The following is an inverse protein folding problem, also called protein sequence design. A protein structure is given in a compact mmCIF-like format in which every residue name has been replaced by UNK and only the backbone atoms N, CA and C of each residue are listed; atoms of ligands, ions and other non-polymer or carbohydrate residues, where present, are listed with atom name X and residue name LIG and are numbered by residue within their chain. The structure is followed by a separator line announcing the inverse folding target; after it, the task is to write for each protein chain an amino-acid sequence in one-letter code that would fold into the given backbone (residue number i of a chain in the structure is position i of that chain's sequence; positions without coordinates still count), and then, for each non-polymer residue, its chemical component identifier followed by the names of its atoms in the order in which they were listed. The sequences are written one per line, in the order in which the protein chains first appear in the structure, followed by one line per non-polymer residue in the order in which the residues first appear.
data_IF_375502963630
#
_entry.id   IF_375502963630
#
_cell.length_a   1.000
_cell.length_b   1.000
_cell.length_c   1.000
_cell.angle_alpha   90.00
_cell.angle_beta   90.00
_cell.angle_gamma   90.00
#
_symmetry.space_group_name_H-M   'P 1'
#
loop_
_entity.id
_entity.type
_entity.pdbx_description
1 polymer ?
#
# COMPACT_ATOMS: atom_id res chain seq x y z
N UNK A 1 3.60 16.22 -34.13
CA UNK A 1 2.83 17.68 -34.38
C UNK A 1 2.87 17.79 -33.22
N UNK A 2 2.03 19.22 -32.61
CA UNK A 2 1.98 20.21 -31.70
C UNK A 2 0.81 20.87 -31.25
N UNK A 3 0.57 20.89 -30.01
CA UNK A 3 -0.90 21.33 -29.58
C UNK A 3 -0.80 22.47 -28.59
N UNK A 4 -1.02 23.41 -28.65
CA UNK A 4 -1.31 24.73 -27.51
C UNK A 4 -2.98 25.22 -27.33
N UNK A 5 -2.85 24.66 -25.47
CA UNK A 5 -4.33 24.73 -25.26
C UNK A 5 -4.09 26.36 -24.20
N UNK A 6 -5.32 27.19 -24.33
CA UNK A 6 -4.81 28.48 -23.40
C UNK A 6 -5.87 28.66 -22.56
N UNK A 7 -6.08 29.06 -21.60
CA UNK A 7 -7.65 29.48 -21.14
C UNK A 7 -8.60 28.75 -21.58
N UNK A 8 -8.87 27.49 -21.55
CA UNK A 8 -9.69 26.85 -22.38
C UNK A 8 -10.63 26.08 -21.05
N UNK A 9 -12.00 25.87 -21.22
CA UNK A 9 -12.36 24.58 -20.67
C UNK A 9 -12.96 23.79 -21.16
N UNK A 10 -12.65 22.51 -20.76
CA UNK A 10 -12.94 20.86 -21.62
C UNK A 10 -13.67 20.29 -20.29
N UNK A 11 -15.18 20.36 -20.27
CA UNK A 11 -16.35 19.80 -19.46
C UNK A 11 -16.92 18.39 -20.10
N UNK A 12 -17.09 17.86 -19.20
CA UNK A 12 -18.37 16.34 -19.64
C UNK A 12 -17.74 15.25 -20.65
N UNK A 13 -16.49 15.74 -21.41
CA UNK A 13 -16.45 14.91 -22.91
C UNK A 13 -16.39 13.20 -21.78
N UNK A 14 -16.58 12.56 -22.65
CA UNK A 14 -16.84 11.04 -22.88
C UNK A 14 -16.45 10.20 -23.22
N UNK A 15 -15.44 8.83 -23.65
CA UNK A 15 -15.16 8.57 -24.27
C UNK A 15 -14.90 7.03 -23.61
N UNK A 16 -16.41 6.13 -24.53
CA UNK A 16 -17.06 5.28 -23.43
C UNK A 16 -16.13 3.96 -23.85
N UNK A 17 -15.14 4.09 -25.02
CA UNK A 17 -14.58 2.46 -25.66
C UNK A 17 -13.38 2.89 -25.94
N UNK A 18 -12.40 4.20 -25.20
CA UNK A 18 -11.62 4.72 -26.05
C UNK A 18 -10.64 5.35 -24.83
N UNK A 19 -9.83 5.96 -25.86
CA UNK A 19 -8.65 7.09 -24.61
C UNK A 19 -9.37 8.16 -24.27
N UNK A 20 -8.72 9.06 -23.88
CA UNK A 20 -8.52 10.57 -23.48
C UNK A 20 -9.74 10.97 -23.87
N UNK A 21 -10.73 11.31 -22.19
CA UNK A 21 -11.95 11.48 -22.59
C UNK A 21 -12.47 13.07 -22.92
N UNK A 22 -11.55 13.95 -22.51
CA UNK A 22 -11.07 15.11 -23.51
C UNK A 22 -10.11 15.09 -24.42
N UNK A 23 -9.12 14.40 -24.30
CA UNK A 23 -8.06 14.74 -25.53
C UNK A 23 -7.28 13.20 -25.44
N UNK A 24 -7.08 12.99 -26.61
CA UNK A 24 -6.07 11.67 -26.64
C UNK A 24 -4.74 12.08 -27.66
N UNK A 25 -3.46 11.74 -27.44
CA UNK A 25 -2.47 12.07 -28.03
C UNK A 25 -1.72 10.89 -28.45
N UNK A 26 -0.70 11.05 -29.83
CA UNK A 26 0.30 9.84 -29.94
C UNK A 26 1.15 10.30 -31.02
N UNK A 27 2.49 10.85 -30.54
CA UNK A 27 3.59 11.08 -31.38
C UNK A 27 3.60 12.52 -31.45
N UNK A 28 2.96 13.18 -30.23
CA UNK A 28 2.81 14.45 -30.30
C UNK A 28 3.73 15.50 -28.39
N UNK A 29 3.28 16.55 -29.38
CA UNK A 29 4.09 17.62 -27.68
C UNK A 29 2.57 18.62 -27.77
N UNK A 30 1.93 18.26 -26.26
CA UNK A 30 1.18 19.38 -25.91
C UNK A 30 1.50 19.92 -25.01
N UNK A 31 0.72 21.40 -24.51
CA UNK A 31 1.10 22.29 -24.14
C UNK A 31 -0.08 22.79 -23.64
N UNK A 32 -0.78 22.87 -21.97
CA UNK A 32 -1.81 22.99 -21.54
C UNK A 32 -1.30 24.51 -20.71
N UNK A 33 -1.84 25.65 -20.59
CA UNK A 33 -1.93 26.59 -19.87
C UNK A 33 -2.94 27.24 -19.48
N UNK A 34 -2.68 27.37 -17.72
CA UNK A 34 -4.53 27.97 -17.44
C UNK A 34 -5.79 27.72 -17.83
N UNK A 35 -6.05 26.40 -17.97
CA UNK A 35 -7.05 25.52 -18.29
C UNK A 35 -7.87 24.40 -17.46
N UNK A 36 -8.95 24.67 -17.78
CA UNK A 36 -9.96 23.63 -16.98
C UNK A 36 -10.27 22.66 -17.75
N UNK A 37 -10.43 21.33 -16.95
CA UNK A 37 -10.72 20.33 -17.32
C UNK A 37 -11.83 19.45 -16.53
N UNK A 38 -12.80 19.39 -16.28
CA UNK A 38 -14.08 19.11 -15.26
C UNK A 38 -14.75 17.91 -15.91
N UNK A 39 -15.31 16.96 -15.02
CA UNK A 39 -15.75 15.87 -15.38
C UNK A 39 -15.93 15.05 -16.85
N UNK A 40 -14.56 14.62 -17.01
CA UNK A 40 -14.44 13.93 -18.29
C UNK A 40 -13.97 12.53 -17.65
N UNK A 41 -14.51 11.79 -18.98
CA UNK A 41 -14.15 10.32 -18.32
C UNK A 41 -14.32 9.42 -19.57
N UNK A 42 -13.31 8.45 -19.45
CA UNK A 42 -12.80 7.93 -20.60
C UNK A 42 -12.54 5.85 -20.27
N UNK A 43 -12.54 4.90 -20.73
CA UNK A 43 -11.84 3.60 -20.24
C UNK A 43 -10.26 4.15 -20.01
N UNK A 44 -9.69 4.64 -20.57
CA UNK A 44 -8.54 5.02 -19.87
C UNK A 44 -8.26 6.63 -20.13
N UNK A 45 -7.27 7.57 -19.36
CA UNK A 45 -6.97 8.82 -19.13
C UNK A 45 -8.56 9.24 -19.59
N UNK A 46 -8.87 9.63 -18.26
CA UNK A 46 -10.09 10.12 -18.35
C UNK A 46 -10.34 11.82 -18.71
N UNK A 47 -9.11 12.22 -19.09
CA UNK A 47 -9.37 13.55 -19.08
C UNK A 47 -8.01 13.39 -20.33
N UNK A 48 -6.97 13.09 -20.07
CA UNK A 48 -5.87 13.33 -21.31
C UNK A 48 -5.79 11.50 -21.10
N UNK A 49 -4.86 11.70 -22.50
CA UNK A 49 -4.40 9.91 -22.82
C UNK A 49 -3.29 10.26 -23.61
N UNK A 50 -1.86 9.13 -23.61
CA UNK A 50 -0.80 9.62 -24.12
C UNK A 50 -0.05 8.48 -24.46
N UNK A 51 0.14 8.82 -25.54
CA UNK A 51 1.19 7.03 -26.33
C UNK A 51 2.40 7.94 -26.56
N UNK A 52 3.57 8.18 -25.91
CA UNK A 52 5.17 8.17 -27.35
C UNK A 52 5.08 10.02 -26.98
N UNK A 53 4.13 10.15 -26.39
CA UNK A 53 3.74 12.19 -26.35
C UNK A 53 4.79 12.82 -25.41
N UNK A 54 4.45 14.18 -25.24
CA UNK A 54 5.09 15.15 -24.48
C UNK A 54 4.23 16.47 -23.82
N UNK A 55 3.81 16.24 -22.85
CA UNK A 55 2.70 16.79 -21.89
C UNK A 55 2.98 17.47 -21.45
N UNK A 56 2.85 19.32 -21.03
CA UNK A 56 3.25 20.56 -20.43
C UNK A 56 2.01 20.90 -19.85
N UNK A 57 1.69 20.81 -18.17
CA UNK A 57 0.10 21.42 -17.53
C UNK A 57 0.97 21.79 -16.96
N UNK A 58 0.47 23.68 -17.11
CA UNK A 58 0.87 24.36 -16.42
C UNK A 58 -0.37 25.60 -15.72
N UNK A 59 -0.75 26.29 -14.32
CA UNK A 59 -1.86 26.72 -14.33
C UNK A 59 -2.79 26.27 -14.03
N UNK A 60 -2.78 24.99 -14.40
CA UNK A 60 -3.98 24.77 -14.55
C UNK A 60 -5.36 24.34 -13.54
N UNK A 61 -6.69 23.87 -13.81
CA UNK A 61 -7.21 22.56 -13.03
C UNK A 61 -8.03 21.31 -13.76
N UNK A 62 -8.09 20.35 -12.99
CA UNK A 62 -8.57 19.08 -13.57
C UNK A 62 -9.27 18.68 -12.31
N UNK A 63 -10.63 18.23 -12.26
CA UNK A 63 -11.05 17.90 -11.60
C UNK A 63 -12.56 17.03 -12.09
N UNK A 64 -12.84 15.94 -11.04
CA UNK A 64 -14.10 14.73 -11.14
C UNK A 64 -13.65 14.21 -12.50
N UNK A 65 -12.30 13.81 -13.22
CA UNK A 65 -12.14 13.04 -13.80
C UNK A 65 -12.03 11.82 -13.37
N UNK A 66 -12.75 11.02 -14.30
CA UNK A 66 -13.17 9.73 -13.82
C UNK A 66 -12.95 8.18 -15.13
N UNK A 67 -12.13 7.20 -14.96
CA UNK A 67 -12.29 6.39 -15.63
C UNK A 67 -12.56 5.22 -14.61
N UNK A 68 -13.05 3.79 -15.94
CA UNK A 68 -13.60 2.46 -15.40
C UNK A 68 -12.20 1.58 -15.71
N UNK A 69 -10.83 2.14 -15.69
CA UNK A 69 -10.19 1.12 -15.80
C UNK A 69 -8.51 2.08 -15.35
N UNK A 70 -8.37 2.64 -16.45
CA UNK A 70 -6.50 3.24 -15.66
C UNK A 70 -6.97 5.00 -16.54
N UNK A 71 -5.97 5.70 -14.77
CA UNK A 71 -5.69 7.04 -15.16
C UNK A 71 -6.15 7.99 -15.03
N UNK A 72 -7.09 7.97 -13.86
CA UNK A 72 -8.23 9.18 -13.85
C UNK A 72 -8.34 10.59 -14.41
N UNK A 73 -7.18 11.35 -14.08
CA UNK A 73 -7.34 12.26 -15.27
C UNK A 73 -6.39 12.05 -16.20
N UNK A 74 -4.91 11.61 -16.12
CA UNK A 74 -3.96 11.18 -16.84
C UNK A 74 -3.54 10.17 -17.29
N UNK A 75 -3.70 8.83 -18.42
CA UNK A 75 -3.14 7.47 -19.19
C UNK A 75 -2.17 8.29 -19.76
N UNK A 76 -0.40 7.14 -19.69
CA UNK A 76 0.91 7.90 -19.86
C UNK A 76 1.67 6.65 -20.28
N UNK A 77 1.57 6.07 -21.64
CA UNK A 77 2.65 5.11 -21.83
C UNK A 77 3.91 6.00 -22.71
N UNK A 78 4.83 5.19 -22.38
CA UNK A 78 6.33 5.53 -22.96
C UNK A 78 6.23 7.29 -23.36
N UNK A 79 5.81 8.16 -22.54
CA UNK A 79 5.39 9.73 -22.39
C UNK A 79 6.43 10.59 -21.31
N UNK A 80 6.46 11.79 -21.85
CA UNK A 80 6.84 12.78 -20.52
C UNK A 80 5.92 13.62 -20.37
N UNK A 81 5.83 13.29 -19.59
CA UNK A 81 4.55 14.37 -18.59
C UNK A 81 5.22 15.58 -17.41
N UNK A 82 5.32 16.70 -17.45
CA UNK A 82 5.35 17.94 -16.71
C UNK A 82 4.20 18.24 -15.87
N UNK A 83 4.24 18.63 -15.08
CA UNK A 83 2.79 19.26 -14.21
C UNK A 83 3.46 20.40 -13.52
N UNK A 84 2.79 21.52 -13.63
CA UNK A 84 3.38 22.36 -12.64
C UNK A 84 2.14 23.73 -11.98
N UNK A 85 2.19 23.94 -11.08
CA UNK A 85 1.15 25.36 -10.41
C UNK A 85 -0.09 24.60 -10.97
N UNK A 86 -0.47 23.33 -11.11
CA UNK A 86 -1.67 23.04 -11.65
C UNK A 86 -2.43 21.99 -10.29
N UNK A 87 -3.87 21.95 -10.02
CA UNK A 87 -4.50 21.43 -8.93
C UNK A 87 -5.39 20.27 -9.36
N UNK A 88 -5.35 18.92 -9.10
CA UNK A 88 -5.79 17.70 -9.53
C UNK A 88 -6.57 17.84 -8.00
N UNK A 89 -8.36 17.74 -8.46
CA UNK A 89 -8.88 17.48 -7.35
C UNK A 89 -10.00 15.87 -7.62
N UNK A 90 -10.10 15.24 -6.45
CA UNK A 90 -11.58 14.29 -6.89
C UNK A 90 -11.63 13.48 -8.19
N UNK A 91 -10.43 13.36 -8.75
CA UNK A 91 -10.20 12.73 -9.59
C UNK A 91 -10.24 10.83 -8.97
N UNK A 92 -10.82 9.96 -9.94
CA UNK A 92 -11.13 8.30 -9.94
C UNK A 92 -10.68 7.53 -10.84
N UNK A 93 -10.24 6.16 -10.50
CA UNK A 93 -9.51 5.80 -11.38
C UNK A 93 -9.79 4.14 -10.52
N UNK A 94 -9.72 2.72 -11.25
CA UNK A 94 -9.09 1.72 -10.74
C UNK A 94 -7.54 1.37 -10.46
N UNK A 95 -6.65 2.41 -11.16
CA UNK A 95 -5.48 2.53 -11.16
C UNK A 95 -5.00 4.18 -11.45
N UNK A 96 -4.50 4.81 -10.12
CA UNK A 96 -3.85 6.20 -10.57
C UNK A 96 -5.20 7.04 -10.61
N UNK A 97 -5.71 7.39 -9.34
CA UNK A 97 -6.72 8.16 -9.41
C UNK A 97 -6.47 9.59 -10.11
N UNK A 98 -5.36 9.92 -10.33
CA UNK A 98 -5.04 10.91 -11.30
C UNK A 98 -3.90 10.51 -12.15
N UNK A 99 -2.73 9.82 -12.42
CA UNK A 99 -1.86 9.79 -12.94
C UNK A 99 -1.56 8.30 -12.95
N UNK A 100 -1.56 7.59 -14.55
CA UNK A 100 -1.29 6.29 -14.29
C UNK A 100 -0.01 6.15 -15.83
N UNK A 101 1.02 5.89 -15.07
CA UNK A 101 2.91 6.02 -16.57
C UNK A 101 2.96 4.62 -16.21
N UNK A 102 3.20 4.42 -17.30
CA UNK A 102 3.85 2.87 -17.89
C UNK A 102 5.21 3.09 -18.72
N UNK A 103 5.87 2.11 -19.12
CA UNK A 103 6.57 1.68 -19.98
C UNK A 103 7.85 2.98 -20.51
N UNK A 104 8.56 3.30 -18.86
CA UNK A 104 9.07 3.99 -19.19
C UNK A 104 9.20 5.50 -19.27
N UNK A 105 7.95 5.55 -19.08
CA UNK A 105 7.63 7.03 -18.94
C UNK A 105 8.25 7.97 -17.76
N UNK A 106 8.08 8.90 -18.00
CA UNK A 106 8.82 10.30 -16.94
C UNK A 106 7.59 11.14 -16.72
N UNK A 107 7.45 11.06 -15.03
CA UNK A 107 6.11 12.24 -14.77
C UNK A 107 7.24 12.95 -13.76
N UNK A 108 6.88 14.41 -13.97
CA UNK A 108 7.87 15.80 -13.26
C UNK A 108 5.98 16.66 -12.46
N UNK A 109 6.17 17.16 -11.80
CA UNK A 109 5.32 17.65 -10.92
C UNK A 109 6.22 18.75 -10.01
N UNK A 110 5.54 19.88 -10.46
CA UNK A 110 6.19 20.43 -9.23
C UNK A 110 5.20 21.81 -9.17
N UNK A 111 5.32 22.45 -7.78
CA UNK A 111 4.47 23.43 -7.16
C UNK A 111 2.85 22.94 -7.16
N UNK A 112 2.67 21.78 -6.96
CA UNK A 112 1.46 21.61 -7.66
C UNK A 112 0.72 20.75 -6.01
N UNK A 113 -1.00 20.82 -6.24
CA UNK A 113 -2.08 20.25 -5.62
C UNK A 113 -2.62 18.78 -5.89
N UNK A 114 -2.88 18.14 -5.04
CA UNK A 114 -3.22 16.99 -5.36
C UNK A 114 -3.86 16.78 -4.04
N UNK A 115 -5.84 16.94 -4.04
CA UNK A 115 -6.20 16.72 -3.27
C UNK A 115 -7.56 15.92 -3.64
N UNK A 116 -7.54 14.77 -2.66
CA UNK A 116 -9.31 13.72 -2.65
C UNK A 116 -9.41 12.89 -3.88
N UNK A 117 -7.86 12.60 -4.62
CA UNK A 117 -7.68 11.97 -5.88
C UNK A 117 -7.73 10.46 -5.55
N UNK A 118 -8.82 9.30 -5.41
CA UNK A 118 -8.83 8.23 -5.26
C UNK A 118 -8.76 7.29 -6.71
N UNK A 119 -7.87 6.01 -5.88
CA UNK A 119 -8.35 5.03 -6.82
C UNK A 119 -8.31 3.39 -6.03
N UNK A 120 -8.19 2.40 -6.45
CA UNK A 120 -7.89 1.33 -5.72
C UNK A 120 -6.33 1.35 -5.93
N UNK A 121 -5.39 1.44 -6.75
CA UNK A 121 -4.05 1.21 -6.23
C UNK A 121 -3.41 2.95 -7.25
N UNK A 122 -2.78 2.88 -5.51
CA UNK A 122 -1.99 4.75 -6.02
C UNK A 122 -3.38 5.61 -6.17
N UNK A 123 -3.62 5.78 -4.69
CA UNK A 123 -5.04 7.13 -4.85
C UNK A 123 -4.90 8.36 -5.80
N UNK A 124 -3.57 8.45 -6.09
CA UNK A 124 -3.38 9.99 -6.94
C UNK A 124 -2.33 8.92 -7.96
N UNK A 125 -1.19 8.21 -7.79
CA UNK A 125 -0.35 7.97 -9.28
C UNK A 125 -0.16 6.14 -8.86
N UNK A 126 -0.30 5.82 -9.92
CA UNK A 126 0.09 4.56 -9.99
C UNK A 126 1.35 4.11 -11.09
N UNK A 127 2.34 3.67 -11.12
CA UNK A 127 3.75 3.67 -11.75
C UNK A 127 4.19 2.38 -11.67
N UNK A 128 4.46 2.42 -13.02
CA UNK A 128 5.42 0.75 -13.26
C UNK A 128 6.41 1.19 -14.76
N UNK A 129 7.31 0.77 -14.22
CA UNK A 129 8.72 0.98 -15.44
C UNK A 129 9.01 2.18 -15.34
N UNK A 130 8.85 3.12 -14.66
CA UNK A 130 8.72 4.42 -14.98
C UNK A 130 9.59 5.64 -14.06
N UNK A 131 9.51 6.83 -14.49
CA UNK A 131 10.66 7.50 -13.79
C UNK A 131 9.22 8.63 -12.57
N UNK A 132 9.50 9.13 -11.29
CA UNK A 132 8.77 10.39 -10.77
C UNK A 132 9.82 11.53 -10.33
N UNK A 133 9.39 12.42 -10.62
CA UNK A 133 9.96 13.71 -9.79
C UNK A 133 8.97 14.34 -9.31
N UNK A 134 9.12 14.46 -7.95
CA UNK A 134 7.94 15.30 -7.03
C UNK A 134 8.84 16.62 -6.51
N UNK A 135 8.40 17.60 -6.68
CA UNK A 135 9.03 18.56 -5.72
C UNK A 135 7.99 19.78 -5.43
N UNK A 136 8.29 20.28 -4.50
CA UNK A 136 7.75 21.73 -3.65
C UNK A 136 5.84 21.60 -3.47
N UNK A 137 5.24 20.45 -3.43
CA UNK A 137 4.24 20.15 -3.95
C UNK A 137 3.08 18.81 -2.85
N UNK A 138 2.03 19.48 -2.75
CA UNK A 138 1.34 18.69 -1.46
C UNK A 138 0.32 17.70 -2.23
N UNK A 139 -0.19 16.74 -1.51
CA UNK A 139 -1.02 15.56 -1.38
C UNK A 139 -1.72 15.93 -0.25
N UNK A 140 -2.99 15.80 -0.58
CA UNK A 140 -4.20 15.31 0.92
C UNK A 140 -4.99 14.92 0.86
N UNK A 141 -5.52 13.71 1.44
CA UNK A 141 -6.37 13.44 1.08
C UNK A 141 -6.53 11.85 0.27
N UNK A 142 -5.51 11.78 -0.29
CA UNK A 142 -5.91 11.19 -1.38
C UNK A 142 -5.76 9.31 -0.94
N UNK A 143 -6.81 8.64 -1.45
CA UNK A 143 -7.06 7.29 -0.89
C UNK A 143 -6.83 6.41 -1.79
N UNK A 144 -6.15 5.59 -1.90
CA UNK A 144 -6.26 4.04 -2.28
C UNK A 144 -7.02 2.97 -1.17
N UNK A 145 -8.43 3.22 -1.87
CA UNK A 145 -9.74 2.56 -1.47
C UNK A 145 -10.46 1.64 -2.33
N UNK A 146 -10.47 0.72 -2.38
CA UNK A 146 -11.33 -0.31 -2.91
C UNK A 146 -11.89 -1.17 -2.21
N UNK A 147 -13.42 -0.68 -2.75
CA UNK A 147 -14.67 -1.54 -1.97
C UNK A 147 -14.45 -2.45 -2.30
N UNK A 148 -14.21 -3.79 -2.17
CA UNK A 148 -13.83 -5.11 -2.83
C UNK A 148 -15.62 -5.38 -2.10
N UNK A 149 -16.28 -5.85 -3.28
CA UNK A 149 -17.26 -5.90 -3.00
C UNK A 149 -17.22 -7.89 -2.83
N UNK A 150 -16.30 -8.51 -3.47
CA UNK A 150 -16.25 -10.18 -3.07
C UNK A 150 -14.55 -10.08 -3.24
N UNK A 151 -14.13 -11.09 -2.37
CA UNK A 151 -12.63 -11.57 -2.52
C UNK A 151 -13.09 -13.36 -3.14
N UNK A 152 -12.67 -13.26 -4.40
CA UNK A 152 -12.26 -14.59 -5.37
C UNK A 152 -11.41 -15.62 -4.23
N UNK A 153 -12.53 -16.79 -4.54
CA UNK A 153 -12.03 -18.02 -3.33
C UNK A 153 -12.14 -18.77 -4.58
N UNK A 154 -11.37 -19.78 -4.20
CA UNK A 154 -11.30 -21.66 -4.87
C UNK A 154 -11.44 -22.14 -3.22
N UNK A 155 -12.98 -23.14 -3.70
CA UNK A 155 -13.47 -24.01 -2.52
C UNK A 155 -12.95 -25.08 -3.51
N UNK A 156 -12.85 -26.33 -2.36
CA UNK A 156 -12.59 -27.52 -2.82
C UNK A 156 -13.41 -28.47 -1.73
N UNK A 157 -14.19 -28.99 -2.06
CA UNK A 157 -14.77 -30.05 -1.75
C UNK A 157 -14.58 -31.34 -1.82
N UNK A 158 -14.15 -32.24 -0.60
CA UNK A 158 -13.57 -34.20 -1.31
C UNK A 158 -14.60 -34.91 0.00
N UNK A 159 -14.64 -35.69 -0.70
CA UNK A 159 -15.53 -36.80 -0.49
C UNK A 159 -14.68 -37.68 0.56
N UNK A 160 -14.52 -37.82 2.46
CA UNK A 160 -13.80 -38.52 2.82
C UNK A 160 -13.96 -40.53 3.15
N UNK A 161 -14.88 -40.19 2.57
CA UNK A 161 -15.04 -41.67 2.62
C UNK A 161 -14.29 -42.46 0.96
N UNK A 162 -14.86 -41.46 0.02
CA UNK A 162 -14.22 -42.44 -1.14
C UNK A 162 -15.00 -43.64 -1.36
N UNK A 163 -16.45 -43.12 -1.11
CA UNK A 163 -17.10 -44.18 -2.13
C UNK A 163 -18.31 -43.82 -2.75
N UNK A 164 -17.94 -41.95 -2.91
CA UNK A 164 -18.54 -40.94 -4.04
C UNK A 164 -19.75 -40.52 -3.46
N UNK A 165 -20.17 -38.98 -3.61
CA UNK A 165 -21.36 -38.58 -3.57
C UNK A 165 -22.68 -39.06 -3.54
N UNK A 166 -23.34 -39.29 -2.39
CA UNK A 166 -25.04 -39.32 -2.56
C UNK A 166 -25.88 -38.15 -2.53
N UNK A 167 -25.45 -37.21 -2.99
CA UNK A 167 -26.12 -36.26 -2.83
C UNK A 167 -26.81 -35.13 -1.44
N UNK A 168 -26.82 -34.59 -0.98
CA UNK A 168 -27.42 -33.69 0.12
C UNK A 168 -26.35 -32.88 1.28
N UNK A 169 -25.37 -33.09 1.15
CA UNK A 169 -24.37 -32.19 1.98
C UNK A 169 -24.32 -31.02 1.88
N UNK A 170 -23.95 -29.88 2.58
CA UNK A 170 -23.77 -28.31 1.69
C UNK A 170 -22.76 -27.95 2.85
N UNK A 171 -21.57 -27.19 2.15
CA UNK A 171 -20.60 -26.24 3.12
C UNK A 171 -21.33 -25.19 2.72
N UNK A 172 -21.48 -24.52 3.96
CA UNK A 172 -22.31 -22.63 3.97
C UNK A 172 -21.15 -22.49 4.56
N UNK A 173 -20.55 -21.13 3.74
CA UNK A 173 -19.76 -20.00 4.04
C UNK A 173 -21.19 -18.77 4.34
N UNK A 174 -21.77 -18.46 6.12
CA UNK A 174 -22.18 -17.39 5.67
C UNK A 174 -23.62 -17.95 5.25
N UNK A 175 -24.42 -17.02 4.27
CA UNK A 175 -25.18 -16.87 3.32
C UNK A 175 -24.61 -17.45 1.94
N UNK A 176 -23.81 -18.11 1.58
CA UNK A 176 -23.57 -18.63 0.64
C UNK A 176 -23.33 -20.21 0.77
N UNK A 177 -24.21 -20.90 0.36
CA UNK A 177 -24.06 -22.53 0.17
C UNK A 177 -23.26 -23.14 -1.02
N UNK A 178 -22.29 -24.32 -1.05
CA UNK A 178 -22.11 -24.89 -1.89
C UNK A 178 -22.30 -26.32 -1.46
N UNK A 179 -22.41 -27.35 -3.12
CA UNK A 179 -22.75 -28.63 -2.66
C UNK A 179 -21.54 -29.47 -4.03
N UNK A 180 -21.72 -31.01 -3.87
CA UNK A 180 -21.08 -31.81 -5.14
C UNK A 180 -22.38 -31.94 -6.20
N UNK A 181 -22.14 -32.08 -7.22
CA UNK A 181 -23.61 -32.54 -7.94
C UNK A 181 -22.76 -34.33 -8.40
N UNK A 182 -21.67 -34.61 -8.63
CA UNK A 182 -21.75 -36.30 -8.05
C UNK A 182 -20.36 -36.30 -7.98
N UNK A 183 -19.51 -37.55 -7.58
CA UNK A 183 -17.77 -37.66 -7.96
C UNK A 183 -17.17 -37.46 -6.29
N UNK A 184 -15.91 -37.84 -6.28
CA UNK A 184 -15.02 -37.79 -5.22
C UNK A 184 -14.46 -36.82 -4.48
N UNK A 185 -14.43 -35.45 -5.37
CA UNK A 185 -13.57 -34.04 -5.19
C UNK A 185 -14.25 -33.32 -6.45
N UNK A 186 -14.79 -32.29 -5.57
CA UNK A 186 -15.04 -30.45 -6.91
C UNK A 186 -14.52 -29.96 -6.36
N UNK A 187 -14.27 -29.03 -7.08
CA UNK A 187 -13.51 -27.80 -6.92
C UNK A 187 -14.82 -26.11 -7.84
N UNK A 188 -14.94 -25.49 -6.55
CA UNK A 188 -15.73 -23.91 -7.69
C UNK A 188 -14.93 -23.12 -7.03
N UNK A 189 -14.45 -21.79 -8.05
CA UNK A 189 -14.02 -20.80 -8.23
C UNK A 189 -15.76 -19.54 -7.40
N UNK A 190 -15.50 -19.39 -6.60
CA UNK A 190 -16.73 -18.62 -6.30
C UNK A 190 -16.11 -17.06 -5.29
N UNK A 191 -17.15 -16.41 -5.46
CA UNK A 191 -16.96 -14.72 -4.56
C UNK A 191 -17.59 -14.42 -3.54
N UNK A 192 -16.41 -14.38 -2.35
CA UNK A 192 -17.41 -13.89 -1.20
C UNK A 192 -17.00 -12.64 -0.66
N UNK A 193 -18.13 -12.01 -0.49
CA UNK A 193 -17.59 -10.62 0.43
C UNK A 193 -16.25 -10.31 1.44
N UNK A 194 -16.18 -9.58 1.37
CA UNK A 194 -14.80 -9.08 2.46
C UNK A 194 -15.53 -9.43 3.86
N UNK A 195 -14.81 -9.86 4.71
CA UNK A 195 -15.88 -10.73 6.18
C UNK A 195 -15.43 -11.84 7.07
N UNK A 196 -15.84 -12.14 8.35
CA UNK A 196 -15.58 -13.24 8.95
C UNK A 196 -16.67 -14.10 8.75
N UNK A 197 -16.34 -15.18 8.35
CA UNK A 197 -17.19 -16.06 7.70
C UNK A 197 -16.81 -17.34 8.97
N UNK A 198 -17.80 -18.04 8.77
CA UNK A 198 -18.03 -19.44 10.24
C UNK A 198 -18.13 -20.32 9.43
N UNK A 199 -17.69 -21.21 8.65
CA UNK A 199 -17.92 -22.16 7.92
C UNK A 199 -18.46 -23.66 8.45
N UNK A 200 -19.49 -23.75 7.90
CA UNK A 200 -20.05 -25.40 8.79
C UNK A 200 -20.89 -26.01 7.51
N UNK A 201 -20.98 -27.38 7.98
CA UNK A 201 -21.21 -28.45 6.85
C UNK A 201 -22.49 -29.04 7.56
N UNK A 202 -23.57 -28.92 6.64
CA UNK A 202 -25.05 -29.39 7.00
C UNK A 202 -25.49 -30.69 5.97
N UNK A 203 -25.88 -31.75 6.48
CA UNK A 203 -26.41 -32.80 5.93
C UNK A 203 -28.08 -32.26 5.18
N UNK A 204 -28.43 -32.25 3.91
CA UNK A 204 -29.72 -32.10 3.63
C UNK A 204 -30.59 -33.18 3.07
N UNK A 205 -29.91 -34.53 3.25
CA UNK A 205 -30.38 -35.83 3.00
C UNK A 205 -30.48 -36.76 4.78
N UNK A 206 -31.79 -37.39 5.07
CA UNK A 206 -31.59 -37.75 6.51
C UNK A 206 -30.61 -38.82 6.90
N UNK A 207 -29.45 -38.41 5.99
CA UNK A 207 -28.17 -39.77 6.58
C UNK A 207 -27.67 -39.33 7.95
N UNK A 208 -26.98 -40.43 8.21
CA UNK A 208 -26.75 -40.32 9.94
C UNK A 208 -25.28 -39.59 9.64
N UNK A 209 -24.50 -39.34 8.74
CA UNK A 209 -22.65 -38.84 8.94
C UNK A 209 -22.81 -38.02 7.74
N UNK A 210 -21.99 -36.84 7.74
CA UNK A 210 -21.70 -35.75 7.04
C UNK A 210 -20.29 -36.32 6.42
N UNK A 211 -20.18 -35.94 5.07
CA UNK A 211 -19.21 -36.78 4.56
C UNK A 211 -18.08 -35.77 3.69
N UNK A 212 -18.15 -34.82 4.21
CA UNK A 212 -17.63 -33.48 3.69
C UNK A 212 -16.23 -33.66 4.43
N UNK A 213 -14.94 -32.72 3.69
CA UNK A 213 -14.14 -32.28 3.71
C UNK A 213 -13.59 -31.23 3.23
N UNK A 214 -13.06 -30.39 3.71
CA UNK A 214 -13.59 -29.04 2.62
C UNK A 214 -12.47 -28.08 3.29
N UNK A 215 -11.39 -27.25 1.55
CA UNK A 215 -10.81 -26.56 2.14
C UNK A 215 -10.86 -25.05 0.98
N UNK A 216 -10.59 -23.91 1.48
CA UNK A 216 -10.64 -22.56 0.62
C UNK A 216 -9.50 -22.00 0.95
N UNK A 217 -9.19 -21.69 -0.48
CA UNK A 217 -7.69 -21.05 -0.86
C UNK A 217 -8.52 -19.56 -1.91
N UNK A 218 -6.95 -18.80 -1.87
CA UNK A 218 -7.13 -17.67 -2.38
C UNK A 218 -6.48 -17.41 -3.43
N UNK A 219 -7.31 -17.42 -4.50
CA UNK A 219 -7.12 -17.43 -6.53
C UNK A 219 -5.75 -17.00 -7.06
N UNK A 220 -5.31 -15.79 -6.17
CA UNK A 220 -4.26 -14.78 -6.40
C UNK A 220 -3.08 -15.63 -5.85
N UNK A 221 -2.72 -15.89 -4.47
CA UNK A 221 -1.53 -16.87 -4.07
C UNK A 221 -1.62 -18.18 -3.74
N UNK A 222 -2.51 -18.41 -3.96
CA UNK A 222 -2.96 -20.37 -3.36
C UNK A 222 -2.77 -20.50 -2.06
N UNK A 223 -2.69 -19.52 -1.34
CA UNK A 223 -2.64 -19.73 0.03
C UNK A 223 -3.91 -20.68 0.87
N UNK A 224 -3.88 -21.56 1.59
CA UNK A 224 -4.87 -22.08 2.35
C UNK A 224 -5.45 -21.09 3.49
N UNK A 225 -6.90 -20.58 3.14
CA UNK A 225 -7.55 -19.72 3.62
C UNK A 225 -8.25 -20.13 5.28
N UNK A 226 -8.90 -21.74 4.83
CA UNK A 226 -9.00 -22.25 5.79
C UNK A 226 -9.51 -23.33 5.57
N UNK A 227 -9.73 -24.37 6.15
CA UNK A 227 -10.28 -25.79 5.55
C UNK A 227 -10.28 -26.81 7.03
N UNK A 228 -11.18 -27.88 6.78
CA UNK A 228 -11.43 -28.64 7.86
C UNK A 228 -11.75 -30.39 7.56
N UNK A 229 -10.88 -31.09 8.18
CA UNK A 229 -11.21 -32.65 7.61
C UNK A 229 -12.42 -32.91 8.44
N UNK A 230 -13.16 -34.31 7.64
CA UNK A 230 -14.32 -35.22 8.32
C UNK A 230 -14.61 -35.47 9.68
N UNK A 231 -16.01 -35.47 9.73
CA UNK A 231 -16.04 -35.42 11.50
C UNK A 231 -16.93 -35.99 11.37
N UNK A 232 -17.28 -37.65 12.31
CA UNK A 232 -18.54 -38.27 12.85
C UNK A 232 -19.39 -37.90 13.32
N UNK A 233 -19.60 -36.69 14.20
CA UNK A 233 -20.50 -36.27 15.07
C UNK A 233 -21.97 -35.65 14.32
N UNK A 234 -22.88 -36.70 15.10
CA UNK A 234 -24.33 -36.22 14.91
C UNK A 234 -25.13 -34.63 15.05
N UNK A 235 -24.04 -33.92 15.21
CA UNK A 235 -24.16 -31.82 14.87
C UNK A 235 -24.85 -31.70 14.20
N UNK A 236 -26.14 -31.97 13.74
CA UNK A 236 -27.08 -31.28 12.83
C UNK A 236 -26.61 -29.48 12.59
N UNK A 237 -25.37 -28.93 12.14
CA UNK A 237 -25.52 -27.56 10.99
C UNK A 237 -25.15 -26.26 11.82
N UNK A 238 -24.80 -26.92 12.88
CA UNK A 238 -23.95 -25.88 14.49
C UNK A 238 -22.95 -25.81 14.76
N UNK A 239 -21.93 -26.69 14.21
CA UNK A 239 -20.34 -26.78 14.55
C UNK A 239 -20.03 -26.02 13.11
N UNK A 240 -19.31 -24.93 13.57
CA UNK A 240 -18.48 -23.88 13.14
C UNK A 240 -16.87 -24.30 13.30
N UNK A 241 -16.36 -24.81 12.01
CA UNK A 241 -14.70 -25.14 12.29
C UNK A 241 -13.82 -24.17 11.87
N UNK A 242 -13.47 -23.21 12.39
CA UNK A 242 -12.43 -22.25 12.56
C UNK A 242 -13.42 -21.27 12.05
N UNK A 243 -12.52 -20.02 11.65
CA UNK A 243 -12.75 -18.49 10.81
C UNK A 243 -12.01 -18.67 9.57
N UNK A 244 -12.73 -18.33 8.63
CA UNK A 244 -12.15 -17.86 7.65
C UNK A 244 -12.73 -16.18 7.58
N UNK A 245 -10.95 -15.67 7.61
CA UNK A 245 -11.59 -14.07 7.36
C UNK A 245 -10.70 -14.11 6.21
N UNK A 246 -11.66 -13.24 5.10
CA UNK A 246 -11.20 -12.59 4.07
C UNK A 246 -11.31 -11.09 4.12
N UNK A 247 -10.25 -10.72 3.75
CA UNK A 247 -9.51 -9.38 4.08
C UNK A 247 -9.48 -8.79 2.44
N UNK A 248 -10.17 -7.94 2.05
CA UNK A 248 -9.83 -6.94 0.46
C UNK A 248 -8.24 -7.04 0.41
N UNK A 249 -7.34 -7.46 -0.32
CA UNK A 249 -5.98 -7.46 -0.54
C UNK A 249 -5.62 -6.01 -1.10
N UNK A 250 -6.83 -4.88 -1.88
CA UNK A 250 -6.57 -4.26 -3.03
C UNK A 250 -6.15 -2.98 -2.76
N UNK A 251 -5.95 -2.18 -1.66
CA UNK A 251 -5.92 -1.04 -1.53
C UNK A 251 -4.69 -0.51 -1.09
N UNK A 252 -3.50 -0.62 -2.03
CA UNK A 252 -2.55 0.03 -1.80
C UNK A 252 -1.85 1.10 -2.78
N UNK A 253 -1.06 1.70 -1.85
CA UNK A 253 -0.77 3.11 -1.92
C UNK A 253 -1.42 4.36 -2.11
N UNK A 254 -1.97 4.97 -1.14
CA UNK A 254 -3.00 5.71 -0.51
C UNK A 254 -2.63 7.35 -1.58
N UNK A 255 -1.50 7.66 -1.31
CA UNK A 255 -1.73 8.60 -2.64
C UNK A 255 -0.51 8.11 -3.74
N UNK A 256 0.52 6.80 -3.87
CA UNK A 256 1.26 6.52 -4.80
C UNK A 256 1.62 5.20 -4.83
N UNK A 257 1.56 4.58 -6.03
CA UNK A 257 1.66 3.04 -5.76
C UNK A 257 2.79 3.09 -7.16
N UNK A 258 3.72 2.24 -6.71
CA UNK A 258 5.42 2.01 -7.56
C UNK A 258 5.37 0.58 -7.85
N UNK A 259 5.82 0.01 -9.18
CA UNK A 259 6.49 -1.40 -9.05
C UNK A 259 7.11 -1.41 -9.82
N UNK A 260 8.65 -1.64 -9.87
CA UNK A 260 9.96 -1.59 -10.56
C UNK A 260 10.06 -0.04 -10.94
N UNK A 261 10.11 1.14 -10.30
CA UNK A 261 10.06 2.11 -10.50
C UNK A 261 10.61 2.79 -9.73
N UNK A 262 11.26 4.05 -9.99
CA UNK A 262 11.95 5.24 -9.23
C UNK A 262 11.49 6.23 -9.00
N UNK A 263 11.52 6.77 -8.09
CA UNK A 263 10.68 8.23 -7.39
C UNK A 263 12.30 9.15 -6.64
N UNK A 264 11.83 10.41 -7.04
CA UNK A 264 12.46 11.42 -6.52
C UNK A 264 11.88 12.56 -5.78
N UNK A 265 11.29 12.88 -4.21
CA UNK A 265 10.41 13.63 -4.22
C UNK A 265 10.88 14.60 -3.32
N UNK A 266 10.73 15.61 -3.28
CA UNK A 266 11.73 17.20 -2.75
C UNK A 266 10.35 17.53 -2.02
N UNK A 267 10.62 18.16 -0.96
CA UNK A 267 10.32 19.50 -0.06
C UNK A 267 8.44 19.68 -0.64
N UNK A 268 8.07 17.78 -0.58
CA UNK A 268 7.01 17.95 -0.54
C UNK A 268 5.84 17.51 0.88
N UNK A 269 4.90 17.75 0.86
CA UNK A 269 4.03 17.19 2.20
C UNK A 269 2.40 15.97 1.67
N UNK A 270 2.62 15.22 2.26
CA UNK A 270 1.85 14.14 2.69
C UNK A 270 0.62 14.13 3.26
N UNK A 271 -0.22 14.10 3.15
CA UNK A 271 -1.13 14.84 4.46
C UNK A 271 -2.51 13.96 4.31
N UNK A 272 -2.56 13.24 5.38
CA UNK A 272 -4.31 12.47 5.87
C UNK A 272 -4.68 11.30 4.31
N UNK A 273 -3.20 11.15 3.32
CA UNK A 273 -3.54 10.05 2.73
C UNK A 273 -3.76 8.46 3.10
N UNK A 274 -4.54 7.61 2.87
CA UNK A 274 -5.02 6.74 3.53
C UNK A 274 -5.15 5.49 2.07
N UNK A 275 -4.75 4.29 3.09
CA UNK A 275 -4.79 3.17 1.88
C UNK A 275 -5.48 2.18 2.77
N UNK A 276 -6.98 1.16 1.76
CA UNK A 276 -7.22 0.59 2.69
C UNK A 276 -5.93 -1.21 3.44
N UNK A 277 -5.75 -1.09 2.35
CA UNK A 277 -4.87 -2.49 2.81
C UNK A 277 -2.92 -1.54 3.14
N UNK A 278 -2.28 -1.17 2.54
CA UNK A 278 -0.66 -1.10 2.55
C UNK A 278 -0.46 -0.32 1.65
N UNK A 279 0.82 0.51 2.86
CA UNK A 279 1.22 1.87 2.48
C UNK A 279 0.13 3.43 2.20
N UNK A 280 0.30 3.38 3.63
CA UNK A 280 -1.11 4.89 3.34
C UNK A 280 -0.74 6.18 2.51
N UNK A 281 0.61 6.27 2.49
CA UNK A 281 1.30 7.14 0.84
C UNK A 281 1.65 6.30 -0.19
N UNK A 282 2.59 5.73 0.09
CA UNK A 282 3.76 5.02 -0.50
C UNK A 282 4.15 3.54 -0.70
N UNK A 283 3.45 2.89 -1.78
CA UNK A 283 3.73 1.44 -1.32
C UNK A 283 4.41 0.75 -3.01
N UNK A 284 5.93 0.63 -2.26
CA UNK A 284 6.80 0.25 -3.41
C UNK A 284 7.24 -1.33 -3.90
N UNK A 285 7.09 -1.48 -4.99
CA UNK A 285 7.57 -3.10 -5.11
C UNK A 285 8.82 -3.35 -5.78
N UNK A 286 9.64 -3.77 -5.96
CA UNK A 286 11.13 -3.76 -6.59
C UNK A 286 11.44 -2.30 -7.52
N UNK A 287 11.42 -1.34 -6.69
CA UNK A 287 11.41 0.10 -6.63
C UNK A 287 12.77 1.10 -6.08
N UNK A 288 12.87 1.70 -6.33
CA UNK A 288 13.55 3.26 -5.51
C UNK A 288 12.78 4.25 -5.27
N UNK A 289 13.23 4.23 -3.70
CA UNK A 289 12.68 6.64 -3.71
C UNK A 289 13.71 6.90 -2.82
N UNK A 290 13.93 7.85 -3.15
CA UNK A 290 14.88 8.99 -2.45
C UNK A 290 13.52 10.00 -1.98
N UNK A 291 13.69 10.61 -0.82
CA UNK A 291 12.57 10.98 0.07
C UNK A 291 13.83 12.58 0.70
N UNK A 292 13.73 13.47 -0.08
CA UNK A 292 14.60 14.58 1.03
C UNK A 292 13.66 16.11 1.11
N UNK A 293 13.92 16.26 2.75
CA UNK A 293 13.01 17.79 2.91
C UNK A 293 11.74 17.76 3.10
N UNK A 294 11.23 16.12 3.44
CA UNK A 294 9.50 16.65 2.87
C UNK A 294 8.95 15.94 4.33
N UNK A 295 7.55 15.94 4.47
CA UNK A 295 6.86 15.43 5.17
C UNK A 295 5.44 14.49 5.23
N UNK A 296 5.66 13.68 5.86
CA UNK A 296 4.54 12.37 6.05
C UNK A 296 3.87 12.50 7.14
N UNK A 297 2.69 13.17 7.10
CA UNK A 297 1.82 14.11 8.01
C UNK A 297 0.21 12.68 8.13
N UNK A 298 0.10 12.39 9.21
CA UNK A 298 -1.56 11.63 9.36
C UNK A 298 -1.79 10.98 8.26
N UNK A 299 -1.31 10.13 7.62
CA UNK A 299 -1.67 9.28 7.02
C UNK A 299 -1.67 7.51 7.36
N UNK A 300 -2.51 6.97 6.98
CA UNK A 300 -2.94 5.74 7.13
C UNK A 300 -3.03 4.43 6.72
N UNK A 301 -2.17 3.29 6.44
CA UNK A 301 -3.01 2.17 6.20
C UNK A 301 -3.94 0.70 7.06
N UNK A 302 -4.51 0.15 6.66
CA UNK A 302 -5.08 -0.56 8.00
C UNK A 302 -4.18 -2.15 7.97
N UNK A 303 -3.43 -2.29 7.17
CA UNK A 303 -2.21 -3.33 7.05
C UNK A 303 -0.84 -2.51 7.72
N UNK A 304 -0.21 -2.48 6.50
CA UNK A 304 1.36 -2.11 6.98
C UNK A 304 1.60 -0.41 6.22
N UNK A 305 2.58 -0.15 7.06
CA UNK A 305 3.55 1.10 6.40
C UNK A 305 2.28 2.43 6.68
N UNK A 306 2.40 2.62 7.22
CA UNK A 306 0.73 3.81 7.22
C UNK A 306 1.87 5.47 6.57
N UNK A 307 2.56 5.75 6.38
CA UNK A 307 3.26 6.51 5.46
C UNK A 307 3.55 5.64 4.40
N UNK A 308 4.91 4.80 4.47
CA UNK A 308 5.42 3.83 2.94
C UNK A 308 5.63 2.72 3.64
N UNK A 309 5.35 1.71 2.53
CA UNK A 309 5.50 0.26 2.49
C UNK A 309 6.56 0.00 1.50
N UNK A 310 7.72 -0.68 1.51
CA UNK A 310 9.08 -1.03 0.76
C UNK A 310 8.32 -2.35 0.81
N UNK A 311 8.30 -3.23 -0.33
CA UNK A 311 9.00 -4.74 -0.66
C UNK A 311 10.13 -5.12 -1.52
N UNK A 312 11.05 -5.72 -1.67
CA UNK A 312 12.23 -5.98 -2.72
C UNK A 312 12.86 -4.50 -3.06
N UNK A 313 13.09 -3.40 -2.53
CA UNK A 313 12.76 -2.23 -3.03
C UNK A 313 14.16 -1.37 -2.31
N UNK A 314 14.51 -0.10 -3.12
CA UNK A 314 15.40 0.83 -2.34
C UNK A 314 15.24 1.97 -1.33
N UNK A 315 14.97 1.99 0.32
CA UNK A 315 14.16 3.21 0.32
C UNK A 315 15.42 4.53 1.05
N UNK A 316 15.37 5.59 0.27
CA UNK A 316 16.16 6.51 1.57
C UNK A 316 15.50 7.95 2.01
N UNK A 317 15.37 8.26 2.99
CA UNK A 317 14.64 9.41 3.70
C UNK A 317 16.01 10.18 4.51
N UNK A 318 15.64 11.09 3.64
CA UNK A 318 16.68 12.50 4.13
C UNK A 318 15.92 13.86 4.81
N UNK A 319 16.33 13.67 5.71
CA UNK A 319 16.02 15.25 6.45
C UNK A 319 14.73 15.26 6.27
N UNK A 320 13.84 14.50 6.50
CA UNK A 320 12.18 14.32 6.44
C UNK A 320 11.28 14.07 7.48
N UNK A 321 10.22 14.23 7.57
CA UNK A 321 9.42 13.74 8.88
C UNK A 321 8.47 12.84 8.69
N UNK A 322 8.12 12.29 9.41
CA UNK A 322 7.19 11.19 9.37
C UNK A 322 6.42 11.17 10.82
N UNK A 323 5.27 11.52 10.83
CA UNK A 323 4.54 11.82 12.26
C UNK A 323 3.17 11.70 11.94
N UNK A 324 2.76 11.18 12.71
CA UNK A 324 1.00 11.40 13.33
C UNK A 324 0.75 10.00 12.39
N UNK A 325 1.59 9.45 11.44
CA UNK A 325 0.81 7.99 10.53
C UNK A 325 0.36 6.73 11.51
N UNK A 326 -0.38 6.12 10.72
CA UNK A 326 -1.01 4.90 11.29
C UNK A 326 -1.08 3.76 10.89
N UNK A 327 -0.61 2.45 11.10
CA UNK A 327 -0.98 1.22 10.19
C UNK A 327 -1.34 0.37 11.53
N UNK A 328 -1.36 -1.05 11.17
CA UNK A 328 -1.76 -2.46 11.97
C UNK A 328 -0.33 -2.40 12.40
N UNK A 329 0.83 -2.76 10.98
CA UNK A 329 2.29 -3.03 11.78
C UNK A 329 2.97 -1.68 10.62
N UNK A 330 3.95 -1.74 11.54
CA UNK A 330 4.81 -0.35 11.00
C UNK A 330 4.07 1.25 10.67
N UNK A 331 3.88 1.80 11.47
CA UNK A 331 3.06 2.90 12.21
C UNK A 331 3.57 4.26 11.00
N UNK A 332 4.74 3.90 10.99
CA UNK A 332 5.15 4.92 10.13
C UNK A 332 5.47 4.11 8.41
N UNK A 333 6.61 3.25 9.23
CA UNK A 333 6.88 2.58 7.86
C UNK A 333 6.87 1.00 8.28
N UNK A 334 6.65 0.08 7.00
CA UNK A 334 7.00 -1.09 7.17
C UNK A 334 8.07 -1.59 5.73
N UNK A 335 9.20 -2.56 6.25
CA UNK A 335 9.73 -2.77 5.13
C UNK A 335 10.16 -4.27 4.81
N UNK A 336 10.22 -5.55 3.77
CA UNK A 336 10.08 -6.35 3.45
C UNK A 336 11.40 -6.72 2.26
N UNK A 337 12.69 -7.32 2.65
CA UNK A 337 13.46 -7.60 1.89
C UNK A 337 14.10 -6.35 1.07
N UNK A 338 14.54 -5.25 1.98
CA UNK A 338 14.90 -3.95 1.22
C UNK A 338 15.46 -3.14 2.10
N UNK A 339 16.40 -2.69 1.60
CA UNK A 339 17.36 -1.60 1.79
C UNK A 339 16.86 -0.46 2.16
N UNK A 340 17.07 -0.04 3.19
CA UNK A 340 16.56 1.18 3.60
C UNK A 340 17.38 2.29 4.54
N UNK A 341 17.78 3.17 4.48
CA UNK A 341 18.29 4.23 5.66
C UNK A 341 17.95 5.53 5.18
N UNK A 342 17.75 5.98 6.49
CA UNK A 342 17.42 7.22 7.35
C UNK A 342 18.59 8.15 7.82
N UNK A 343 18.76 9.37 7.31
CA UNK A 343 19.80 10.35 7.52
C UNK A 343 19.50 11.63 7.90
N UNK A 344 18.98 12.09 9.16
CA UNK A 344 18.84 13.25 9.88
C UNK A 344 17.04 13.70 9.90
N UNK A 345 16.40 12.18 9.81
CA UNK A 345 14.78 12.37 10.02
C UNK A 345 14.25 12.15 11.24
N UNK A 346 13.01 13.16 10.97
CA UNK A 346 12.18 12.37 12.48
C UNK A 346 11.19 11.39 12.16
N UNK A 347 10.96 10.74 13.24
CA UNK A 347 9.62 9.79 13.41
C UNK A 347 8.80 10.38 14.87
N UNK A 348 7.39 11.01 14.76
CA UNK A 348 6.91 11.40 15.55
C UNK A 348 5.50 10.97 15.95
N UNK A 349 5.37 10.47 17.03
CA UNK A 349 3.24 10.04 17.23
C UNK A 349 3.14 8.99 16.21
N UNK A 350 4.05 8.23 16.02
CA UNK A 350 3.74 7.04 14.77
C UNK A 350 2.62 6.03 15.67
N UNK A 351 1.40 5.32 14.68
CA UNK A 351 0.55 4.45 15.82
C UNK A 351 0.71 3.20 14.96
N UNK A 352 1.19 1.90 15.73
CA UNK A 352 0.61 0.64 15.20
C UNK A 352 0.18 0.02 16.40
N UNK A 353 -1.20 -0.50 15.30
CA UNK A 353 -2.32 -1.30 16.13
C UNK A 353 -1.91 -2.89 16.65
N UNK A 354 -0.73 -3.24 15.91
CA UNK A 354 -0.50 -4.65 15.93
C UNK A 354 1.51 -4.20 15.75
N UNK A 355 1.92 -3.85 16.46
CA UNK A 355 3.48 -3.89 16.48
C UNK A 355 4.36 -2.15 16.76
N UNK A 356 5.03 -1.77 16.08
CA UNK A 356 5.62 -0.99 15.92
C UNK A 356 5.82 0.11 15.32
N UNK A 357 6.37 1.08 15.36
CA UNK A 357 6.36 2.84 14.31
C UNK A 357 6.84 2.64 12.92
N UNK A 358 8.14 1.34 13.35
CA UNK A 358 8.79 1.06 11.97
C UNK A 358 9.50 -0.34 12.49
N UNK A 359 9.02 -1.53 11.31
CA UNK A 359 8.96 -2.81 11.22
C UNK A 359 9.83 -3.03 9.53
N UNK A 360 11.20 -3.58 9.92
CA UNK A 360 12.22 -4.00 8.77
C UNK A 360 11.88 -5.40 8.78
N UNK A 361 11.61 -6.23 7.86
CA UNK A 361 11.54 -7.86 7.87
C UNK A 361 13.17 -7.85 6.76
N UNK A 362 13.61 -8.72 7.20
CA UNK A 362 15.25 -9.62 6.09
C UNK A 362 15.71 -8.00 5.41
N UNK A 363 15.86 -6.71 5.97
CA UNK A 363 16.06 -5.97 4.94
C UNK A 363 17.06 -4.63 5.85
N UNK A 364 18.25 -4.74 4.84
CA UNK A 364 19.31 -3.71 5.49
C UNK A 364 18.76 -2.62 5.99
N UNK A 365 19.41 -1.57 6.97
CA UNK A 365 18.54 -0.72 7.89
C UNK A 365 20.06 0.38 7.85
N UNK A 366 20.36 1.35 7.70
CA UNK A 366 20.78 2.25 8.12
C UNK A 366 20.09 3.69 8.82
N UNK A 367 20.67 4.12 10.09
CA UNK A 367 20.27 5.23 10.61
C UNK A 367 21.44 6.28 11.04
N UNK A 368 21.23 7.17 10.52
CA UNK A 368 22.39 8.50 10.70
C UNK A 368 21.61 9.81 10.92
N UNK A 369 21.85 10.14 12.73
CA UNK A 369 20.95 11.67 13.27
C UNK A 369 19.83 11.54 12.79
N UNK A 370 19.28 10.27 12.77
CA UNK A 370 17.66 10.30 13.39
C UNK A 370 16.99 9.70 14.67
N UNK A 371 15.48 10.77 14.56
CA UNK A 371 15.45 11.45 15.85
C UNK A 371 13.68 10.31 16.37
N UNK A 372 13.24 10.16 17.00
CA UNK A 372 12.40 9.35 17.42
C UNK A 372 11.62 9.86 18.37
N UNK A 373 10.08 10.22 18.26
CA UNK A 373 8.99 10.63 19.66
C UNK A 373 8.00 9.70 19.59
N UNK A 374 7.44 8.98 20.45
CA UNK A 374 6.80 8.31 20.56
C UNK A 374 5.12 8.46 20.98
N UNK A 375 4.03 7.84 20.58
CA UNK A 375 2.77 8.52 21.12
C UNK A 375 2.93 7.28 22.41
N UNK A 376 1.88 7.47 23.21
CA UNK A 376 1.96 6.93 24.56
C UNK A 376 1.25 5.31 23.92
N UNK A 377 1.88 4.09 24.16
CA UNK A 377 1.12 2.58 24.12
C UNK A 377 1.96 1.85 22.73
N UNK A 378 2.86 2.73 22.11
CA UNK A 378 3.02 1.90 20.82
C UNK A 378 5.06 1.82 21.31
N UNK A 379 5.28 1.21 22.44
CA UNK A 379 7.02 1.25 22.69
C UNK A 379 7.81 0.42 22.24
N UNK A 380 7.53 0.17 20.95
CA UNK A 380 8.73 -1.01 20.42
C UNK A 380 9.21 -0.74 18.49
N UNK A 381 9.97 -0.91 18.61
CA UNK A 381 10.83 -0.86 16.97
C UNK A 381 11.46 -2.34 17.01
N UNK A 382 10.83 -3.37 15.30
CA UNK A 382 11.26 -4.41 15.19
C UNK A 382 12.09 -4.12 14.23
N UNK A 383 12.85 -5.03 14.44
CA UNK A 383 14.31 -5.23 13.43
C UNK A 383 14.76 -6.66 13.32
N UNK A 384 15.00 -7.37 12.45
CA UNK A 384 15.77 -8.55 12.28
C UNK A 384 17.37 -8.12 12.50
N UNK A 385 17.93 -8.43 13.72
CA UNK A 385 19.10 -8.46 13.63
C UNK A 385 20.45 -8.38 12.89
N UNK A 386 20.23 -9.56 12.10
CA UNK A 386 21.12 -10.44 10.81
C UNK A 386 21.24 -8.43 10.12
N UNK A 387 20.39 -7.93 9.96
CA UNK A 387 20.65 -6.95 9.18
C UNK A 387 20.59 -5.39 9.47
N UNK A 388 20.96 -5.42 10.71
CA UNK A 388 21.69 -4.04 11.35
C UNK A 388 23.33 -3.38 10.76
N UNK A 389 23.21 -2.48 10.02
CA UNK A 389 25.04 -2.30 9.94
C UNK A 389 24.85 -1.18 11.24
N UNK A 390 26.04 -0.78 11.94
CA UNK A 390 25.95 0.31 12.42
C UNK A 390 27.35 0.72 11.99
N UNK A 391 27.15 1.90 11.15
CA UNK A 391 28.92 2.52 10.67
C UNK A 391 28.99 3.49 11.71
N UNK A 392 29.75 3.21 12.60
CA UNK A 392 30.20 3.97 13.39
C UNK A 392 31.13 5.19 13.14
N UNK A 393 30.92 6.26 12.73
CA UNK A 393 31.38 7.75 12.22
C UNK A 393 31.88 8.33 13.54
N UNK A 394 32.83 7.98 13.84
CA UNK A 394 33.32 8.74 15.37
C UNK A 394 34.67 9.13 15.30
N UNK A 395 34.61 10.50 14.41
CA UNK A 395 36.03 11.40 14.41
C UNK A 395 36.38 12.29 15.28
N UNK A 396 36.55 11.98 16.39
CA UNK A 396 37.57 13.10 17.24
C UNK A 396 36.30 13.69 18.57
N UNK A 397 36.26 13.24 19.40
CA UNK A 397 35.55 13.89 20.62
C UNK A 397 33.90 14.26 20.82
N UNK A 398 33.24 13.17 21.77
CA UNK A 398 31.98 13.64 22.44
C UNK A 398 30.50 13.20 21.55
N UNK A 399 30.25 12.10 21.62
CA UNK A 399 28.90 11.80 21.80
C UNK A 399 28.14 12.35 22.35
N UNK A 400 27.06 13.44 21.78
CA UNK A 400 25.84 13.67 22.88
C UNK A 400 25.28 12.58 23.32
N UNK A 401 25.05 12.36 24.43
CA UNK A 401 23.84 12.14 25.25
C UNK A 401 22.59 11.84 24.35
N UNK A 402 22.55 10.10 24.21
CA UNK A 402 21.22 9.98 23.46
C UNK A 402 21.19 9.03 22.04
N UNK A 403 22.67 8.39 22.21
CA UNK A 403 23.01 7.43 20.98
C UNK A 403 22.86 5.92 21.75
N UNK A 404 21.78 5.06 21.19
CA UNK A 404 22.08 3.88 21.06
C UNK A 404 21.98 3.14 22.37
N UNK A 405 20.85 1.84 22.84
CA UNK A 405 20.82 1.77 23.81
C UNK A 405 21.29 -0.29 23.72
N UNK A 406 21.75 -0.53 25.35
CA UNK A 406 22.53 -1.54 25.06
C UNK A 406 21.38 -2.98 24.95
N UNK A 407 22.02 -4.00 24.37
CA UNK A 407 21.04 -5.36 24.03
C UNK A 407 21.54 -5.83 25.99
N UNK A 408 20.87 -6.36 26.45
CA UNK A 408 20.85 -7.42 27.17
C UNK A 408 20.67 -8.76 27.09
N UNK A 409 21.15 -10.02 27.13
CA UNK A 409 21.14 -11.43 26.60
C UNK A 409 20.16 -11.90 27.60
N UNK A 410 19.22 -12.40 27.18
CA UNK A 410 18.70 -13.43 27.65
C UNK A 410 17.66 -13.76 26.65
N UNK A 411 18.22 -15.51 26.05
CA UNK A 411 16.92 -16.10 25.16
C UNK A 411 15.94 -15.84 24.40
N UNK A 412 16.13 -15.84 22.80
CA UNK A 412 15.22 -15.48 22.02
C UNK A 412 14.00 -14.45 22.04
N UNK A 413 13.97 -13.38 20.85
CA UNK A 413 13.06 -12.12 20.22
C UNK A 413 12.96 -10.95 21.29
N UNK A 414 13.84 -10.23 20.71
CA UNK A 414 14.13 -9.10 21.66
C UNK A 414 14.14 -7.76 20.62
N UNK A 415 12.75 -7.03 21.39
CA UNK A 415 12.56 -5.68 21.19
C UNK A 415 13.16 -4.95 21.56
N UNK A 416 13.74 -3.80 20.68
CA UNK A 416 14.29 -2.69 21.97
C UNK A 416 13.21 -1.51 22.85
N UNK A 417 12.57 -2.28 24.41
CA UNK A 417 12.09 -1.38 24.69
C UNK A 417 12.60 0.13 24.85
N UNK A 418 12.38 1.40 24.38
CA UNK A 418 12.65 2.13 24.84
C UNK A 418 11.65 2.93 25.76
N UNK A 419 12.33 2.65 27.00
CA UNK A 419 11.57 2.60 28.20
C UNK A 419 11.65 4.29 28.55
N UNK A 420 10.69 4.70 28.95
CA UNK A 420 10.77 5.95 29.20
C UNK A 420 11.28 6.36 30.86
N UNK A 421 12.71 6.86 30.87
CA UNK A 421 13.54 6.92 31.86
C UNK A 421 12.85 7.63 33.13
N UNK A 422 12.23 7.19 34.25
CA UNK A 422 11.75 7.46 35.14
C UNK A 422 12.61 6.96 36.49
N UNK A 423 14.05 7.63 36.79
CA UNK A 423 14.66 7.09 37.66
C UNK A 423 15.97 6.70 37.23
N UNK A 424 16.85 7.32 36.76
CA UNK A 424 18.67 6.50 36.79
C UNK A 424 19.13 7.79 38.12
N UNK A 425 19.94 6.33 38.89
CA UNK A 425 20.89 7.51 40.21
C UNK A 425 22.14 8.17 39.32
N UNK A 426 22.46 8.97 39.87
CA UNK A 426 23.59 10.05 39.40
C UNK A 426 25.02 9.15 39.10
N UNK A 427 25.77 9.08 38.07
CA UNK A 427 27.00 8.75 37.83
C UNK A 427 27.61 9.08 36.77
N UNK A 428 28.52 10.13 36.70
CA UNK A 428 29.28 9.97 35.62
C UNK A 428 30.43 9.28 35.80
N UNK A 429 31.07 8.87 33.92
CA UNK A 429 32.20 7.94 33.75
C UNK A 429 32.90 8.52 32.64
N UNK A 430 34.40 9.08 33.04
CA UNK A 430 35.18 9.50 31.96
C UNK A 430 35.92 8.11 31.19
N UNK A 431 36.11 8.50 29.89
CA UNK A 431 37.06 7.81 29.12
C UNK A 431 38.82 7.92 29.23
N UNK A 432 39.56 7.49 29.75
CA UNK A 432 41.01 7.75 29.96
C UNK A 432 41.69 7.50 28.22
N UNK A 433 42.20 8.46 28.04
CA UNK A 433 43.34 8.40 26.83
C UNK A 433 44.77 8.12 27.46
N UNK A 434 45.42 7.00 26.93
CA UNK A 434 46.93 7.40 27.05
C UNK A 434 48.09 6.18 27.58
N UNK A 435 48.34 5.21 27.00
CA UNK A 435 49.95 5.31 26.94
C UNK A 435 50.26 3.87 25.92
N UNK A 436 51.27 4.40 24.66
CA UNK A 436 52.17 3.39 24.61
C UNK A 436 51.17 2.63 23.33
#
# INVERSE_FOLDING_TARGET
STLTIISSSLEANVATKEEGGALFFEYTSVTVVSSSFEANSAGSGGTFSSKHATIAIFGSFVNSSSTTSTGGALYARESTISISQTLFCSNTADYGGVVHASSHSVVKIYWSAFNSNSANYGGMMFIVDSSVVLDSSSFDKNSANMVLECVDVVVTLYDAYGDGWEGGDYLHLGNYSLTLEDGFENTVTTCLPPGIYFPYVCDGSNAYWTEISWSVYNTEDGKVLSGAAFHTANDQCNASWGNLTLVGDSGQGGAIHGTTSTFTINNSAFISNSASHTGGVLYLESSHVFVNGSQFNANAASSSGGALYSSQSTAIIHRSKLFSNSASSGGAMYSYISRVAYYGSSFEHNIASLGTDLVHKYSDITFVNTHFTVAANTSKMFVDLADISVELSCATSACPLGQYGQCETFESCYSCEVDVCHKCPVGTYSISAGSV
#
